data_IF_797187181962
#
_entry.id   IF_797187181962
#
_cell.length_a   1.000
_cell.length_b   1.000
_cell.length_c   1.000
_cell.angle_alpha   90.00
_cell.angle_beta   90.00
_cell.angle_gamma   90.00
#
_symmetry.space_group_name_H-M   'P 1'
#
loop_
_entity.id
_entity.type
_entity.pdbx_description
1 polymer ?
#
# COMPACT_ATOMS: atom_id res chain seq x y z
N UNK A 1 -23.64 -25.72 23.05
CA UNK A 1 -22.79 -27.67 22.60
C UNK A 1 -23.56 -28.13 22.17
N UNK A 2 -24.48 -28.11 20.56
CA UNK A 2 -24.46 -28.96 19.86
C UNK A 2 -24.88 -28.49 18.35
N UNK A 3 -23.94 -28.56 17.29
CA UNK A 3 -23.52 -28.20 16.25
C UNK A 3 -24.47 -28.17 15.13
N UNK A 4 -24.53 -27.35 14.84
CA UNK A 4 -25.63 -26.98 13.54
C UNK A 4 -24.41 -27.72 12.47
N UNK A 5 -23.51 -28.02 12.29
CA UNK A 5 -22.63 -28.92 11.76
C UNK A 5 -23.46 -30.03 11.28
N UNK A 6 -24.32 -30.65 11.67
CA UNK A 6 -24.45 -32.12 11.52
C UNK A 6 -25.55 -32.20 10.42
N UNK A 7 -26.53 -30.87 10.27
CA UNK A 7 -27.50 -31.21 8.84
C UNK A 7 -27.18 -30.75 7.48
N UNK A 8 -25.90 -30.52 7.39
CA UNK A 8 -25.95 -29.84 5.83
C UNK A 8 -25.53 -31.09 5.05
N UNK A 9 -25.14 -32.70 5.37
CA UNK A 9 -24.27 -33.61 4.70
C UNK A 9 -25.48 -34.29 3.97
N UNK A 10 -26.85 -34.37 3.62
CA UNK A 10 -27.95 -35.03 3.46
C UNK A 10 -28.61 -34.36 2.35
N UNK A 11 -28.30 -33.37 1.44
CA UNK A 11 -29.59 -32.99 0.17
C UNK A 11 -28.07 -32.09 -0.75
N UNK A 12 -28.17 -33.03 -1.76
CA UNK A 12 -27.87 -32.83 -2.88
C UNK A 12 -29.20 -33.05 -3.60
N UNK A 13 -29.60 -31.49 -4.01
CA UNK A 13 -30.34 -31.13 -4.87
C UNK A 13 -30.76 -29.64 -4.65
N UNK A 14 -30.80 -28.55 -5.37
CA UNK A 14 -31.50 -27.34 -6.06
C UNK A 14 -32.56 -27.08 -5.25
N UNK A 15 -32.58 -26.15 -4.51
CA UNK A 15 -34.15 -25.46 -3.88
C UNK A 15 -34.15 -24.37 -4.61
N UNK A 16 -35.47 -24.09 -4.91
CA UNK A 16 -35.64 -22.89 -6.26
C UNK A 16 -36.72 -22.25 -5.26
N UNK A 17 -36.78 -21.11 -4.98
CA UNK A 17 -38.33 -19.88 -5.29
C UNK A 17 -38.94 -19.88 -3.67
N UNK A 18 -38.92 -18.28 -3.14
CA UNK A 18 -39.95 -17.58 -3.06
C UNK A 18 -40.28 -17.27 -1.22
N UNK A 19 -39.52 -16.41 -0.80
CA UNK A 19 -40.62 -15.21 -0.01
C UNK A 19 -41.16 -15.75 1.19
N UNK A 20 -41.21 -15.67 2.47
CA UNK A 20 -41.97 -14.80 3.49
C UNK A 20 -41.39 -14.58 5.06
N UNK A 21 -41.13 -13.51 5.33
CA UNK A 21 -40.69 -12.85 6.73
C UNK A 21 -40.77 -13.39 7.89
N UNK A 22 -39.69 -12.41 8.42
CA UNK A 22 -39.36 -12.46 10.33
C UNK A 22 -38.10 -13.11 10.45
N UNK A 23 -37.27 -12.14 11.52
CA UNK A 23 -36.45 -12.15 12.17
C UNK A 23 -34.87 -12.91 12.02
N UNK A 24 -34.73 -11.43 11.89
CA UNK A 24 -32.67 -11.42 12.32
C UNK A 24 -32.29 -12.66 13.11
N UNK A 25 -31.64 -13.87 12.21
CA UNK A 25 -30.33 -14.25 12.52
C UNK A 25 -29.83 -15.01 11.60
N UNK A 26 -29.53 -14.32 10.04
CA UNK A 26 -29.50 -14.45 9.10
C UNK A 26 -27.77 -14.44 8.90
N UNK A 27 -26.88 -16.36 8.84
CA UNK A 27 -25.82 -16.33 8.63
C UNK A 27 -25.22 -15.69 6.91
N UNK A 28 -24.88 -14.57 6.76
CA UNK A 28 -24.32 -13.94 5.74
C UNK A 28 -23.14 -15.39 5.18
N UNK A 29 -23.24 -16.20 4.58
CA UNK A 29 -22.91 -17.12 3.88
C UNK A 29 -22.79 -16.37 2.38
N UNK A 30 -21.82 -15.07 2.45
CA UNK A 30 -21.53 -14.86 1.18
C UNK A 30 -21.08 -15.38 0.37
N UNK A 31 -21.52 -16.11 -0.85
CA UNK A 31 -21.40 -17.20 -1.64
C UNK A 31 -20.63 -16.21 -3.14
N UNK A 32 -19.38 -15.51 -3.11
CA UNK A 32 -18.61 -15.03 -3.66
C UNK A 32 -19.27 -16.21 -5.20
N UNK A 33 -19.18 -15.59 -6.50
CA UNK A 33 -20.25 -15.75 -7.72
C UNK A 33 -18.29 -15.70 -8.68
N UNK A 34 -17.98 -16.66 -9.10
CA UNK A 34 -16.46 -16.11 -9.25
C UNK A 34 -16.45 -17.19 -10.40
N UNK A 35 -15.43 -16.78 -12.12
CA UNK A 35 -15.49 -17.56 -12.83
C UNK A 35 -14.70 -18.65 -12.27
N UNK A 36 -15.02 -19.86 -13.34
CA UNK A 36 -14.21 -21.12 -12.90
C UNK A 36 -12.88 -21.39 -13.18
N UNK A 37 -12.34 -20.70 -14.07
CA UNK A 37 -10.76 -20.01 -13.80
C UNK A 37 -10.20 -19.53 -12.74
N UNK A 38 -10.97 -18.74 -12.22
CA UNK A 38 -10.41 -17.84 -11.16
C UNK A 38 -10.81 -18.91 -9.56
N UNK A 39 -11.65 -19.77 -9.82
CA UNK A 39 -12.45 -20.64 -8.84
C UNK A 39 -11.22 -21.57 -8.84
N UNK A 40 -10.37 -22.61 -9.90
CA UNK A 40 -9.67 -23.32 -10.11
C UNK A 40 -7.96 -22.67 -9.58
N UNK A 41 -7.73 -21.64 -9.83
CA UNK A 41 -6.48 -20.74 -9.40
C UNK A 41 -6.92 -20.92 -7.82
N UNK A 42 -7.70 -20.60 -7.10
CA UNK A 42 -7.67 -20.40 -5.98
C UNK A 42 -7.79 -21.83 -5.11
N UNK A 43 -8.06 -22.81 -5.58
CA UNK A 43 -7.97 -23.88 -5.39
C UNK A 43 -7.09 -24.84 -5.45
N UNK A 44 -5.96 -24.49 -6.44
CA UNK A 44 -4.57 -24.89 -6.68
C UNK A 44 -3.93 -23.87 -5.47
N UNK A 45 -4.33 -22.89 -5.48
CA UNK A 45 -3.65 -21.75 -4.03
C UNK A 45 -3.88 -22.49 -2.90
N UNK A 46 -4.70 -23.22 -2.46
CA UNK A 46 -5.03 -23.65 -1.21
C UNK A 46 -6.04 -23.07 -0.60
N UNK A 47 -7.23 -22.63 -1.46
CA UNK A 47 -8.31 -22.17 -1.58
C UNK A 47 -8.00 -20.56 -0.41
N UNK A 48 -9.05 -19.86 -0.44
CA UNK A 48 -10.01 -18.40 0.34
C UNK A 48 -9.27 -18.37 1.45
N UNK A 49 -9.08 -18.83 2.07
CA UNK A 49 -8.34 -18.77 3.60
C UNK A 49 -7.12 -18.94 3.76
N UNK A 50 -5.99 -19.59 3.15
CA UNK A 50 -4.69 -19.79 2.72
C UNK A 50 -4.21 -18.43 2.05
N UNK A 51 -5.20 -17.60 0.93
CA UNK A 51 -5.25 -16.27 0.29
C UNK A 51 -4.74 -15.06 2.15
N UNK A 52 -6.43 -15.29 2.74
CA UNK A 52 -6.08 -14.32 3.55
C UNK A 52 -5.04 -14.70 4.77
N UNK A 53 -4.60 -16.28 4.66
CA UNK A 53 -3.51 -16.15 6.07
C UNK A 53 -1.99 -15.62 5.31
N UNK A 54 -2.23 -15.44 4.40
CA UNK A 54 -0.91 -15.43 3.76
C UNK A 54 -0.94 -13.69 3.71
N UNK A 55 -1.79 -12.91 3.93
CA UNK A 55 -1.17 -11.43 3.63
C UNK A 55 -0.51 -10.89 4.90
N UNK A 56 0.62 -10.11 4.09
CA UNK A 56 1.42 -9.96 4.86
C UNK A 56 1.16 -8.27 5.89
N UNK A 57 -0.29 -8.57 6.59
CA UNK A 57 -0.58 -7.05 7.05
C UNK A 57 -0.17 -6.25 7.86
N UNK A 58 1.13 -6.99 8.48
CA UNK A 58 1.80 -5.91 9.17
C UNK A 58 2.93 -5.13 7.96
N UNK A 59 3.23 -5.40 7.42
CA UNK A 59 4.18 -4.99 6.13
C UNK A 59 3.52 -4.06 5.01
N UNK A 60 2.03 -4.18 5.30
CA UNK A 60 1.15 -3.51 4.70
C UNK A 60 0.99 -2.50 5.02
N UNK A 61 1.13 -2.37 6.21
CA UNK A 61 1.12 -1.24 7.75
C UNK A 61 2.02 -0.11 7.10
N UNK A 62 3.50 -0.84 6.85
CA UNK A 62 4.77 -0.11 6.45
C UNK A 62 4.65 0.61 5.22
N UNK A 63 4.23 -0.03 4.36
CA UNK A 63 4.11 0.31 3.11
C UNK A 63 2.73 1.42 2.87
N UNK A 64 1.98 1.32 3.67
CA UNK A 64 1.00 2.55 3.91
C UNK A 64 1.67 3.85 4.40
N UNK A 65 2.72 3.90 5.15
CA UNK A 65 3.15 4.97 6.11
C UNK A 65 4.12 5.30 4.64
N UNK A 66 4.42 4.35 4.42
CA UNK A 66 5.80 5.10 2.62
C UNK A 66 4.58 5.91 1.85
N UNK A 67 3.58 5.32 1.48
CA UNK A 67 3.06 5.70 0.05
C UNK A 67 2.06 6.60 0.77
N UNK A 68 1.70 6.76 1.74
CA UNK A 68 0.92 7.90 2.34
C UNK A 68 2.12 9.61 2.23
N UNK A 69 3.56 9.00 2.82
CA UNK A 69 4.75 9.84 2.81
C UNK A 69 4.73 10.02 1.41
N UNK A 70 4.77 9.85 0.27
CA UNK A 70 4.98 9.97 -1.15
C UNK A 70 3.72 10.49 -1.97
N UNK A 71 2.78 9.96 -1.69
CA UNK A 71 1.84 10.82 -1.72
C UNK A 71 1.55 12.38 -2.20
N UNK A 72 2.41 13.37 -2.14
CA UNK A 72 2.52 14.34 -2.06
C UNK A 72 3.97 14.93 -3.30
N UNK A 73 3.52 16.16 -4.10
CA UNK A 73 4.49 16.17 -5.07
C UNK A 73 5.55 17.33 -4.65
N UNK A 74 5.63 17.81 -3.53
CA UNK A 74 6.74 18.16 -3.11
C UNK A 74 7.55 17.44 -2.57
N UNK A 75 7.49 16.25 -1.97
CA UNK A 75 8.32 15.20 -1.39
C UNK A 75 8.90 14.91 -2.50
N UNK A 76 8.07 14.25 -3.87
CA UNK A 76 8.25 13.27 -4.73
C UNK A 76 9.36 14.56 -5.16
N UNK A 77 9.45 15.89 -5.48
CA UNK A 77 10.43 16.83 -6.39
C UNK A 77 11.36 16.53 -5.13
N UNK A 78 11.46 16.52 -4.01
CA UNK A 78 12.68 16.21 -3.21
C UNK A 78 13.39 15.47 -3.31
N UNK A 79 12.96 14.22 -3.50
CA UNK A 79 13.18 12.50 -3.91
C UNK A 79 14.12 12.91 -5.00
N UNK A 80 13.95 13.39 -6.03
CA UNK A 80 14.03 13.00 -7.24
C UNK A 80 15.36 13.67 -7.74
N UNK A 81 15.23 15.22 -6.46
CA UNK A 81 16.35 16.14 -6.53
C UNK A 81 17.68 15.41 -5.85
N UNK A 82 17.36 14.95 -4.91
CA UNK A 82 18.33 13.98 -3.93
C UNK A 82 18.87 12.67 -4.52
N UNK A 83 18.03 11.95 -5.41
CA UNK A 83 18.61 11.05 -6.47
C UNK A 83 20.00 11.73 -7.29
N UNK A 84 19.80 12.96 -8.12
CA UNK A 84 20.91 13.61 -8.77
C UNK A 84 21.80 14.26 -8.07
N UNK A 85 21.56 14.62 -7.05
CA UNK A 85 22.54 15.71 -6.22
C UNK A 85 22.37 15.36 -4.77
N UNK A 86 23.29 15.42 -3.97
CA UNK A 86 23.15 15.47 -2.33
C UNK A 86 22.73 17.30 -1.84
N UNK A 87 21.80 17.70 -1.63
CA UNK A 87 21.33 19.15 -1.18
C UNK A 87 21.50 19.78 0.34
N UNK A 88 21.74 21.14 0.63
CA UNK A 88 20.93 21.12 1.78
C UNK A 88 19.46 21.55 2.10
N UNK A 89 19.22 22.24 2.74
CA UNK A 89 17.71 22.58 3.00
C UNK A 89 17.50 23.90 2.28
N UNK A 90 18.60 24.67 2.04
CA UNK A 90 18.52 25.81 1.24
C UNK A 90 18.35 25.60 -0.34
N UNK A 91 18.80 24.87 -0.76
CA UNK A 91 18.43 24.13 -2.45
C UNK A 91 17.25 23.60 -2.42
N UNK A 92 17.00 22.82 -1.30
CA UNK A 92 15.74 21.78 -1.60
C UNK A 92 14.32 23.26 -1.33
N UNK A 93 14.20 24.41 -0.50
CA UNK A 93 13.34 24.72 -0.02
C UNK A 93 13.11 25.70 -1.46
N UNK A 94 14.48 26.76 -2.32
CA UNK A 94 14.75 27.32 -3.34
C UNK A 94 14.26 26.01 -4.35
N UNK A 95 14.25 25.03 -4.65
CA UNK A 95 13.79 23.91 -5.63
C UNK A 95 12.15 23.64 -5.40
N UNK A 96 11.48 23.73 -4.16
CA UNK A 96 10.25 23.38 -4.47
C UNK A 96 8.97 24.46 -3.88
N UNK A 97 9.77 25.81 -4.09
CA UNK A 97 9.21 26.95 -3.85
C UNK A 97 8.51 27.25 -2.33
N UNK A 98 9.05 26.48 -1.30
CA UNK A 98 8.30 26.40 0.12
C UNK A 98 9.36 27.47 0.95
N UNK A 99 8.83 27.55 1.92
CA UNK A 99 9.14 28.61 2.89
C UNK A 99 10.22 27.37 3.72
N UNK A 100 11.23 27.79 4.47
CA UNK A 100 12.33 26.43 4.88
C UNK A 100 11.21 26.04 5.90
N UNK A 101 10.38 26.70 7.09
CA UNK A 101 9.64 25.79 7.89
C UNK A 101 8.79 24.72 7.41
N UNK A 102 8.09 24.88 6.10
CA UNK A 102 7.90 23.89 5.30
C UNK A 102 8.79 23.01 4.78
N UNK A 103 9.48 23.14 3.73
CA UNK A 103 10.57 22.47 3.39
C UNK A 103 11.26 21.67 4.91
N UNK A 104 11.07 21.53 5.71
CA UNK A 104 11.92 21.21 6.49
C UNK A 104 10.83 20.54 6.94
N UNK A 105 9.92 20.35 6.88
CA UNK A 105 8.83 19.45 7.41
C UNK A 105 8.59 18.27 6.51
N UNK A 106 8.35 18.52 5.48
CA UNK A 106 8.61 17.66 3.96
C UNK A 106 9.52 16.39 4.21
N UNK A 107 11.39 17.33 4.52
CA UNK A 107 11.96 16.61 4.81
C UNK A 107 12.39 15.44 5.97
N UNK A 108 11.38 16.02 7.07
CA UNK A 108 11.67 15.41 8.66
C UNK A 108 10.22 13.98 8.33
N UNK A 109 9.49 14.44 7.44
CA UNK A 109 8.45 13.04 6.87
C UNK A 109 9.63 12.10 6.30
N UNK A 110 9.96 12.36 4.99
CA UNK A 110 10.70 11.79 4.35
C UNK A 110 11.97 11.05 5.48
N UNK A 111 12.72 11.86 6.22
CA UNK A 111 13.48 10.92 7.27
C UNK A 111 12.84 9.46 8.16
N UNK A 112 11.17 10.02 8.66
CA UNK A 112 10.52 9.47 9.28
C UNK A 112 10.19 7.82 8.77
N UNK A 113 9.88 8.29 7.73
CA UNK A 113 10.21 6.77 6.75
C UNK A 113 11.20 5.93 6.07
N UNK A 114 12.64 6.59 6.34
CA UNK A 114 13.56 6.49 5.77
C UNK A 114 13.94 6.20 4.65
N UNK A 115 13.31 7.20 3.52
CA UNK A 115 13.70 7.51 2.40
C UNK A 115 15.09 8.47 2.82
N UNK A 116 15.48 9.56 3.07
CA UNK A 116 16.96 10.25 3.01
C UNK A 116 17.57 10.16 4.19
N UNK A 117 18.28 10.20 4.70
CA UNK A 117 19.31 10.67 5.58
C UNK A 117 20.10 11.79 5.31
N UNK A 118 20.61 12.22 6.95
CA UNK A 118 21.24 13.86 6.77
C UNK A 118 22.79 13.59 6.99
N UNK A 119 23.61 13.96 6.91
CA UNK A 119 24.91 14.21 7.67
C UNK A 119 25.80 15.85 7.49
N UNK A 120 26.00 15.81 8.46
CA UNK A 120 26.76 17.63 8.84
C UNK A 120 27.81 17.55 8.60
N UNK A 121 28.29 18.65 7.67
CA UNK A 121 29.36 19.13 6.86
C UNK A 121 29.35 20.80 7.26
N UNK A 122 30.32 20.72 8.50
CA UNK A 122 30.93 22.09 9.14
C UNK A 122 29.71 22.85 9.69
N UNK A 123 28.85 23.83 8.63
CA UNK A 123 27.68 24.52 9.22
C UNK A 123 26.48 24.12 8.44
N UNK A 124 26.80 23.09 7.29
CA UNK A 124 25.62 22.68 6.51
C UNK A 124 25.32 21.24 7.34
N UNK A 125 24.38 21.08 6.80
CA UNK A 125 23.16 20.05 7.22
C UNK A 125 22.77 19.26 5.81
N UNK A 126 23.29 18.36 5.18
CA UNK A 126 23.53 17.92 3.45
C UNK A 126 22.38 16.27 3.74
N UNK A 127 21.43 16.84 2.76
CA UNK A 127 20.64 15.61 2.67
C UNK A 127 20.58 14.37 1.45
N UNK A 128 20.73 13.33 1.80
CA UNK A 128 20.78 12.07 0.40
C UNK A 128 19.63 11.35 0.60
N UNK A 129 19.48 10.38 -0.93
CA UNK A 129 18.51 9.15 -0.35
C UNK A 129 19.17 8.21 0.42
N UNK A 130 18.36 7.30 1.45
CA UNK A 130 19.27 5.75 1.71
C UNK A 130 18.74 4.62 0.25
N UNK A 131 19.61 3.82 0.76
CA UNK A 131 19.05 2.36 -0.17
C UNK A 131 18.03 2.47 -0.10
N UNK A 132 17.15 2.53 0.48
CA UNK A 132 15.40 2.33 0.17
C UNK A 132 14.39 3.35 -1.02
N UNK A 133 15.05 4.70 -0.49
CA UNK A 133 14.53 5.88 -1.25
C UNK A 133 15.27 5.76 -2.70
N UNK A 134 16.43 5.38 -2.60
CA UNK A 134 17.29 5.40 -4.13
C UNK A 134 16.59 4.34 -5.11
N UNK A 135 16.49 3.14 -4.36
CA UNK A 135 15.36 1.82 -4.88
C UNK A 135 13.82 2.27 -5.72
N UNK A 136 13.24 3.16 -5.24
CA UNK A 136 11.86 4.01 -5.12
C UNK A 136 12.35 4.75 -6.50
N UNK A 137 12.94 5.42 -6.20
CA UNK A 137 13.03 6.46 -7.41
C UNK A 137 13.44 5.88 -8.77
N UNK A 138 14.87 4.72 -8.45
CA UNK A 138 15.16 3.81 -9.42
C UNK A 138 13.71 3.35 -10.20
N UNK A 139 12.93 2.53 -9.34
CA UNK A 139 11.64 1.86 -9.41
C UNK A 139 10.82 3.01 -10.37
N UNK A 140 10.37 4.07 -10.22
CA UNK A 140 9.29 4.78 -10.71
C UNK A 140 9.76 5.25 -11.94
N UNK A 141 11.36 5.56 -12.26
CA UNK A 141 11.86 5.54 -13.49
C UNK A 141 11.92 4.89 -14.32
N UNK A 142 12.29 2.97 -13.70
CA UNK A 142 12.21 2.21 -15.22
C UNK A 142 10.50 1.75 -14.93
N UNK A 143 9.64 1.89 -14.24
CA UNK A 143 8.31 1.67 -14.59
C UNK A 143 7.58 2.80 -14.57
N UNK A 144 7.19 3.49 -15.76
CA UNK A 144 6.29 4.32 -15.81
C UNK A 144 5.24 3.60 -16.32
N UNK A 145 3.71 4.34 -15.64
CA UNK A 145 2.72 3.89 -16.10
C UNK A 145 2.58 4.20 -17.88
N UNK A 146 2.23 3.33 -18.60
CA UNK A 146 1.62 3.70 -19.88
C UNK A 146 0.72 5.02 -19.73
N UNK A 147 1.17 6.07 -20.35
CA UNK A 147 0.38 7.11 -20.51
C UNK A 147 -1.07 7.32 -19.66
N UNK A 148 -0.66 7.73 -18.57
CA UNK A 148 -2.33 8.23 -17.61
C UNK A 148 -2.29 9.81 -17.47
N UNK A 149 -2.09 9.94 -18.71
CA UNK A 149 -2.35 11.70 -19.15
C UNK A 149 -2.98 11.71 -20.41
N UNK A 150 -4.57 11.83 -20.02
CA UNK A 150 -5.62 12.38 -20.78
C UNK A 150 -5.44 14.18 -19.88
#
# INVERSE_FOLDING_TARGET
MESCFELCHLSNNSCNYIWLNLSWFGCWTMKFVIPKEIENELKKKGGWNRVKNDLPTEEIKVVEKVMKTLADEKRLKILYALYNQRMCVCMLADLTKCAYSKCSYHISKLKEVGLIKSSRKGNYIIYSLTKFGRSIVRHFNKYKPEEVIK
#
